data_IF_355515529820
#
_entry.id   IF_355515529820
#
_cell.length_a   1.000
_cell.length_b   1.000
_cell.length_c   1.000
_cell.angle_alpha   90.00
_cell.angle_beta   90.00
_cell.angle_gamma   90.00
#
_symmetry.space_group_name_H-M   'P 1'
#
loop_
_entity.id
_entity.type
_entity.pdbx_description
1 polymer ?
#
# COMPACT_ATOMS: atom_id res chain seq x y z
N UNK A 1 -5.96 -3.80 -11.83
CA UNK A 1 -5.48 -2.36 -11.37
C UNK A 1 -4.74 -2.55 -10.55
N UNK A 2 -3.26 -1.53 -10.47
CA UNK A 2 -2.44 -1.19 -9.41
C UNK A 2 -3.13 0.02 -8.71
N UNK A 3 -3.34 0.03 -7.50
CA UNK A 3 -3.78 0.82 -6.36
C UNK A 3 -3.15 2.12 -7.19
N UNK A 4 -3.70 3.46 -6.78
CA UNK A 4 -3.14 4.86 -7.42
C UNK A 4 -2.66 5.60 -6.08
N UNK A 5 -1.70 6.38 -6.53
CA UNK A 5 -1.54 7.43 -5.17
C UNK A 5 -2.68 8.23 -3.94
N UNK A 6 -2.29 7.45 -3.15
CA UNK A 6 -3.20 8.13 -1.89
C UNK A 6 -2.84 8.24 -0.68
N UNK A 7 -2.49 8.96 0.44
CA UNK A 7 -2.25 9.32 1.41
C UNK A 7 -1.58 10.41 1.76
N UNK A 8 -0.82 11.27 2.17
CA UNK A 8 -0.10 12.54 2.19
C UNK A 8 -0.03 12.61 0.66
N UNK A 9 0.16 11.70 -0.01
CA UNK A 9 0.71 12.37 -1.89
C UNK A 9 -0.88 12.67 -2.75
N UNK A 10 -1.94 12.02 -2.17
CA UNK A 10 -3.31 12.46 -2.81
C UNK A 10 -4.25 12.30 -1.67
N UNK A 11 -4.72 13.52 -0.86
CA UNK A 11 -5.70 13.17 0.03
C UNK A 11 -7.06 12.76 -0.47
N UNK A 12 -7.77 13.31 -1.86
CA UNK A 12 -9.01 13.28 -2.25
C UNK A 12 -8.96 11.87 -3.40
N UNK A 13 -8.18 10.64 -2.98
CA UNK A 13 -8.48 9.27 -3.40
C UNK A 13 -9.34 8.74 -2.88
N UNK A 14 -10.73 7.82 -3.41
CA UNK A 14 -11.53 7.52 -2.76
C UNK A 14 -11.75 6.47 -1.88
N UNK A 15 -10.39 5.57 -1.57
CA UNK A 15 -9.58 4.93 -0.53
C UNK A 15 -9.23 6.05 0.43
N UNK A 16 -9.11 7.08 0.84
CA UNK A 16 -9.16 8.02 2.17
C UNK A 16 -9.92 8.44 2.91
N UNK A 17 -10.16 7.95 3.86
CA UNK A 17 -10.70 8.13 5.11
C UNK A 17 -10.53 8.74 6.48
N UNK A 18 -10.06 9.81 7.16
CA UNK A 18 -10.44 10.27 8.28
C UNK A 18 -8.59 10.77 7.82
N UNK A 19 -8.29 10.79 7.07
CA UNK A 19 -6.42 11.76 6.49
C UNK A 19 -5.99 10.04 6.35
N UNK A 20 -6.39 8.78 6.70
CA UNK A 20 -5.86 7.50 6.10
C UNK A 20 -6.62 7.00 4.75
N UNK A 21 -5.49 5.88 4.27
CA UNK A 21 -6.53 4.99 3.02
C UNK A 21 -6.89 3.72 4.30
N UNK A 22 -8.21 3.74 3.72
CA UNK A 22 -8.97 2.60 4.24
C UNK A 22 -8.91 1.27 3.83
N UNK A 23 -7.64 1.09 2.81
CA UNK A 23 -7.12 0.11 2.06
C UNK A 23 -5.51 -0.71 2.80
N UNK A 24 -4.66 0.40 3.50
CA UNK A 24 -3.55 -0.06 3.88
C UNK A 24 -2.74 0.10 2.96
N UNK A 25 -2.34 1.17 1.92
CA UNK A 25 -1.73 1.87 1.23
C UNK A 25 -0.37 2.84 1.37
N UNK A 26 0.28 2.91 0.95
CA UNK A 26 1.26 2.14 0.54
C UNK A 26 1.34 0.68 1.34
N UNK A 27 1.08 -0.83 1.15
CA UNK A 27 1.56 -1.81 1.69
C UNK A 27 3.07 -2.56 2.30
N UNK A 28 3.16 -2.94 3.02
CA UNK A 28 4.58 -2.78 3.79
C UNK A 28 5.06 -4.04 2.95
N UNK A 29 6.63 -4.23 2.89
CA UNK A 29 7.08 -5.01 2.19
C UNK A 29 7.06 -6.29 3.12
N UNK A 30 6.75 -7.26 2.90
CA UNK A 30 7.01 -8.77 3.60
C UNK A 30 7.80 -10.08 3.26
N UNK A 31 8.56 -10.60 4.15
CA UNK A 31 9.94 -11.49 3.40
C UNK A 31 9.06 -12.91 3.39
N UNK A 32 7.90 -13.18 4.25
CA UNK A 32 6.95 -13.81 4.22
C UNK A 32 5.33 -14.00 3.78
N UNK A 33 4.78 -14.82 3.80
CA UNK A 33 3.38 -14.91 4.13
C UNK A 33 3.02 -15.31 5.71
N UNK A 34 2.97 -14.33 6.40
CA UNK A 34 2.60 -14.76 7.82
C UNK A 34 0.90 -14.80 8.19
N UNK A 35 0.91 -15.01 9.34
CA UNK A 35 -1.06 -14.72 9.90
C UNK A 35 -0.79 -13.85 10.81
N UNK A 36 -1.74 -12.79 10.94
CA UNK A 36 -1.82 -11.74 12.13
C UNK A 36 -2.63 -12.10 13.32
N UNK A 37 -2.43 -11.45 13.72
CA UNK A 37 -3.18 -11.55 15.42
C UNK A 37 -4.62 -12.00 15.54
N UNK A 38 -5.16 -11.28 14.49
CA UNK A 38 -6.26 -11.41 14.09
C UNK A 38 -6.72 -13.09 13.30
N UNK A 39 -5.91 -13.42 12.55
CA UNK A 39 -6.02 -14.70 12.04
C UNK A 39 -6.03 -14.51 10.56
N UNK A 40 -5.44 -13.51 10.05
CA UNK A 40 -5.83 -13.02 8.75
C UNK A 40 -4.20 -13.15 8.23
N UNK A 41 -4.00 -13.67 6.67
CA UNK A 41 -3.28 -13.50 6.10
C UNK A 41 -2.57 -12.60 5.68
N UNK A 42 -1.25 -12.43 5.80
CA UNK A 42 -0.45 -11.42 5.94
C UNK A 42 0.22 -11.80 4.93
N UNK A 43 0.55 -11.10 3.26
CA UNK A 43 1.35 -12.26 2.19
C UNK A 43 2.62 -11.93 1.98
N UNK A 44 3.76 -12.00 1.60
CA UNK A 44 4.41 -12.08 1.24
C UNK A 44 4.74 -10.88 -0.29
N UNK A 45 5.62 -9.58 0.82
CA UNK A 45 5.83 -8.41 -0.49
C UNK A 45 7.24 -8.48 -0.41
N UNK A 46 8.23 -9.33 -1.56
CA UNK A 46 9.41 -8.91 -1.92
C UNK A 46 9.97 -7.19 -1.79
N UNK A 47 10.94 -6.91 -1.28
CA UNK A 47 11.62 -5.63 -1.76
C UNK A 47 12.43 -5.70 -2.60
N UNK A 48 12.31 -5.62 -3.95
CA UNK A 48 12.85 -5.95 -5.13
C UNK A 48 13.46 -4.76 -5.69
N UNK A 49 13.39 -3.49 -5.16
CA UNK A 49 13.68 -2.09 -5.54
C UNK A 49 13.04 -1.89 -7.03
N UNK A 50 12.04 -2.35 -7.50
CA UNK A 50 10.99 -2.33 -8.28
C UNK A 50 9.75 -0.63 -7.63
N UNK A 51 9.69 0.55 -8.08
CA UNK A 51 9.24 1.38 -8.17
C UNK A 51 7.97 1.66 -9.28
N UNK A 52 7.10 2.44 -9.61
CA UNK A 52 6.52 2.62 -10.51
C UNK A 52 5.72 4.22 -10.16
N UNK A 53 5.95 5.01 -11.41
CA UNK A 53 6.02 5.98 -11.09
C UNK A 53 4.51 6.52 -11.95
N UNK A 54 3.80 7.17 -10.93
CA UNK A 54 1.98 7.41 -11.37
C UNK A 54 1.57 9.19 -11.12
N UNK A 55 2.03 9.91 -12.19
CA UNK A 55 1.96 11.18 -11.98
C UNK A 55 3.50 11.32 -11.41
N UNK A 56 3.22 12.88 -11.03
CA UNK A 56 4.93 12.89 -10.08
C UNK A 56 5.38 11.95 -8.77
N UNK A 57 4.21 10.76 -8.47
CA UNK A 57 4.46 10.22 -7.20
C UNK A 57 4.88 8.87 -7.54
N UNK A 58 6.05 8.58 -6.59
CA UNK A 58 6.61 7.24 -6.94
C UNK A 58 6.15 6.48 -6.26
N UNK A 59 5.60 4.75 -6.57
CA UNK A 59 4.71 3.68 -5.43
C UNK A 59 5.38 2.93 -5.70
N UNK A 60 5.91 2.52 -4.33
CA UNK A 60 6.50 1.25 -3.79
C UNK A 60 5.24 -0.17 -3.72
#
# INVERSE_FOLDING_TARGET
MMHGPCGPSRTNSPCMSNGRCTKHFPKKYNEETTIDDEGYPIYRRRDDGRTITKGEVELT
#
